data_IF_839447120813
#
_entry.id   IF_839447120813
#
_cell.length_a   1.000
_cell.length_b   1.000
_cell.length_c   1.000
_cell.angle_alpha   90.00
_cell.angle_beta   90.00
_cell.angle_gamma   90.00
#
_symmetry.space_group_name_H-M   'P 1'
#
loop_
_entity.id
_entity.type
_entity.pdbx_description
1 polymer ?
#
# COMPACT_ATOMS: atom_id res chain seq x y z
N UNK A 1 52.05 31.51 -38.44
CA UNK A 1 52.89 31.57 -36.90
C UNK A 1 51.49 32.66 -36.49
N UNK A 2 50.81 32.04 -35.79
CA UNK A 2 51.00 31.19 -34.52
C UNK A 2 49.48 30.73 -34.73
N UNK A 3 49.68 29.34 -34.26
CA UNK A 3 48.56 28.54 -33.87
C UNK A 3 47.62 28.89 -32.36
N UNK A 4 46.70 28.41 -32.08
CA UNK A 4 45.67 28.07 -31.37
C UNK A 4 44.19 28.14 -31.39
N UNK A 5 43.70 26.81 -31.22
CA UNK A 5 43.22 25.58 -30.43
C UNK A 5 42.71 26.86 -29.14
N UNK A 6 41.40 26.35 -29.41
CA UNK A 6 40.83 26.19 -27.51
C UNK A 6 39.48 25.72 -28.59
N UNK A 7 39.08 24.41 -28.70
CA UNK A 7 38.45 23.53 -27.85
C UNK A 7 37.01 23.30 -27.92
N UNK A 8 36.75 22.21 -28.41
CA UNK A 8 35.28 21.51 -28.73
C UNK A 8 35.24 20.49 -26.99
N UNK A 9 34.76 21.24 -26.40
CA UNK A 9 34.51 20.49 -24.93
C UNK A 9 33.44 20.74 -23.92
N UNK A 10 31.97 20.55 -24.88
CA UNK A 10 30.63 20.37 -24.65
C UNK A 10 29.44 19.32 -24.67
N UNK A 11 30.45 17.83 -25.09
CA UNK A 11 29.46 17.16 -25.22
C UNK A 11 30.35 15.80 -24.56
N UNK A 12 30.95 16.01 -23.58
CA UNK A 12 31.60 14.92 -22.55
C UNK A 12 31.58 15.02 -21.12
N UNK A 13 30.54 15.28 -20.68
CA UNK A 13 30.27 15.42 -18.83
C UNK A 13 28.63 14.38 -18.73
N UNK A 14 28.02 13.83 -20.04
CA UNK A 14 26.85 13.08 -18.68
C UNK A 14 27.31 11.29 -18.59
N UNK A 15 28.61 11.01 -19.22
CA UNK A 15 28.70 9.56 -19.42
C UNK A 15 29.75 9.31 -18.04
N UNK A 16 30.58 10.07 -16.87
CA UNK A 16 30.96 9.80 -16.22
C UNK A 16 30.48 9.58 -15.27
N UNK A 17 29.12 9.61 -14.59
CA UNK A 17 28.15 8.84 -13.35
C UNK A 17 28.22 8.00 -13.01
N UNK A 18 28.23 7.05 -14.45
CA UNK A 18 27.76 5.39 -14.74
C UNK A 18 28.66 4.50 -13.99
N UNK A 19 30.19 4.73 -13.94
CA UNK A 19 30.83 3.70 -13.34
C UNK A 19 31.66 4.04 -12.01
N UNK A 20 31.18 4.54 -11.30
CA UNK A 20 31.61 5.06 -9.89
C UNK A 20 30.50 4.10 -8.71
N UNK A 21 29.60 3.23 -9.28
CA UNK A 21 28.54 3.07 -8.45
C UNK A 21 28.43 1.49 -7.82
N UNK A 22 29.27 0.42 -8.49
CA UNK A 22 29.28 -0.91 -8.29
C UNK A 22 30.05 -1.42 -7.13
N UNK A 23 30.69 -0.53 -6.36
CA UNK A 23 31.08 -1.45 -5.19
C UNK A 23 31.43 -1.29 -3.75
N UNK A 24 30.21 -0.25 -3.58
CA UNK A 24 29.61 0.15 -1.71
C UNK A 24 28.53 0.00 -1.64
N UNK A 25 27.41 -1.09 -2.31
CA UNK A 25 25.75 -1.11 -1.77
C UNK A 25 26.01 -2.56 -1.07
N UNK A 26 27.23 -2.94 -0.28
CA UNK A 26 26.90 -3.85 0.74
C UNK A 26 28.07 -3.51 1.89
N UNK A 27 27.22 -3.22 2.84
CA UNK A 27 27.35 -2.88 4.51
C UNK A 27 26.32 -2.13 5.35
N UNK A 28 26.11 -2.74 6.07
CA UNK A 28 24.97 -1.98 6.87
C UNK A 28 23.16 -2.74 6.20
N UNK A 29 23.01 -3.76 6.78
CA UNK A 29 21.24 -4.37 6.96
C UNK A 29 20.58 -3.49 7.25
N UNK A 30 20.54 -2.30 7.43
CA UNK A 30 19.13 -1.33 8.18
C UNK A 30 18.59 -1.74 6.45
N UNK A 31 17.29 -2.01 6.52
CA UNK A 31 16.04 -1.83 5.22
C UNK A 31 15.89 -0.30 5.28
N UNK A 32 16.92 0.70 5.07
CA UNK A 32 16.51 1.89 4.46
C UNK A 32 16.23 1.88 2.78
N UNK A 33 15.23 1.92 2.40
CA UNK A 33 14.50 2.38 1.85
C UNK A 33 15.94 2.88 0.30
N UNK A 34 15.71 2.71 -0.79
CA UNK A 34 16.63 2.78 -2.28
C UNK A 34 16.67 4.44 -2.59
N UNK A 35 15.59 4.66 -2.09
CA UNK A 35 15.77 6.50 -2.65
C UNK A 35 16.67 7.48 -1.25
N UNK A 36 16.50 6.98 -0.46
CA UNK A 36 18.21 8.17 0.45
C UNK A 36 19.44 8.23 -0.15
N UNK A 37 19.77 7.25 -1.03
CA UNK A 37 20.93 7.20 -1.64
C UNK A 37 21.21 8.01 -3.16
N UNK A 38 19.99 8.23 -3.57
CA UNK A 38 19.30 8.38 -5.12
C UNK A 38 18.65 10.15 -5.23
N UNK A 39 19.25 10.82 -4.32
CA UNK A 39 18.74 12.26 -4.67
C UNK A 39 19.08 12.88 -5.58
N UNK A 40 20.31 13.15 -5.66
CA UNK A 40 20.68 13.66 -7.16
C UNK A 40 20.08 13.39 -8.52
N UNK A 41 19.79 12.08 -8.65
CA UNK A 41 19.45 11.57 -9.72
C UNK A 41 17.79 11.85 -9.48
N UNK A 42 16.96 11.71 -8.63
CA UNK A 42 15.62 12.53 -8.30
C UNK A 42 16.03 14.01 -9.15
N UNK A 43 16.33 14.54 -8.63
CA UNK A 43 16.72 16.21 -9.28
C UNK A 43 16.29 15.94 -10.84
N UNK A 44 17.53 15.46 -10.94
CA UNK A 44 17.64 15.59 -12.88
C UNK A 44 16.41 15.48 -13.40
N UNK A 45 16.08 14.31 -12.99
CA UNK A 45 14.41 13.31 -13.40
C UNK A 45 13.29 13.95 -13.10
N UNK A 46 13.24 14.48 -12.28
CA UNK A 46 11.88 15.63 -11.53
C UNK A 46 12.14 17.06 -12.49
N UNK A 47 13.27 17.37 -12.92
CA UNK A 47 13.63 18.67 -13.56
C UNK A 47 13.16 18.32 -14.94
N UNK A 48 13.82 17.38 -15.29
CA UNK A 48 13.45 16.78 -16.84
C UNK A 48 12.08 16.70 -17.01
N UNK A 49 11.11 16.48 -16.50
CA UNK A 49 9.95 15.82 -16.35
C UNK A 49 8.86 16.93 -16.15
N UNK A 50 9.71 18.35 -15.69
CA UNK A 50 8.57 19.41 -15.60
C UNK A 50 8.90 20.16 -16.75
N UNK A 51 10.21 20.30 -17.45
CA UNK A 51 9.98 21.17 -18.70
C UNK A 51 9.67 20.32 -19.99
N UNK A 52 9.47 18.78 -19.95
CA UNK A 52 9.23 18.37 -20.87
C UNK A 52 7.46 17.96 -20.90
N UNK A 53 7.08 17.92 -19.77
CA UNK A 53 5.52 16.90 -19.68
C UNK A 53 4.61 18.43 -18.90
N UNK A 54 5.38 19.30 -18.36
CA UNK A 54 4.94 20.21 -17.60
C UNK A 54 4.06 19.25 -16.00
N UNK A 55 4.28 18.18 -15.70
CA UNK A 55 4.24 17.22 -14.51
C UNK A 55 4.40 17.95 -13.42
N UNK A 56 4.43 17.96 -12.45
CA UNK A 56 5.03 18.37 -11.27
C UNK A 56 4.82 16.82 -10.19
N UNK A 57 6.05 16.97 -9.20
CA UNK A 57 5.88 16.08 -8.58
C UNK A 57 5.00 16.28 -7.51
N UNK A 58 3.90 15.33 -7.15
CA UNK A 58 2.84 15.25 -6.31
C UNK A 58 3.54 15.37 -4.85
N UNK A 59 3.11 16.30 -3.82
CA UNK A 59 3.69 16.51 -2.68
C UNK A 59 3.40 15.18 -2.09
N UNK A 60 3.97 14.96 -0.59
CA UNK A 60 3.82 13.40 0.14
C UNK A 60 2.06 12.95 0.23
N UNK A 61 1.74 13.81 1.43
CA UNK A 61 0.39 13.89 0.77
C UNK A 61 -0.57 13.87 -0.14
N UNK A 62 -0.24 13.56 -0.90
CA UNK A 62 -1.28 13.58 -2.20
C UNK A 62 -2.14 12.21 -2.71
N UNK A 63 -1.60 10.92 -2.20
CA UNK A 63 -2.60 10.05 -2.56
C UNK A 63 -3.24 9.32 -1.25
N UNK A 64 -2.59 10.46 0.44
CA UNK A 64 -3.39 10.01 1.33
C UNK A 64 -5.09 10.66 1.31
N UNK A 65 -5.10 12.01 0.63
CA UNK A 65 -6.17 12.19 0.40
C UNK A 65 -7.61 11.98 -0.28
N UNK A 66 -8.81 11.84 0.28
CA UNK A 66 -10.29 11.05 -0.59
C UNK A 66 -10.33 11.79 -1.43
N UNK A 67 -10.42 10.89 -2.42
CA UNK A 67 -10.94 11.60 -3.61
C UNK A 67 -12.32 11.07 -4.21
N UNK A 68 -13.46 11.71 -4.88
CA UNK A 68 -14.37 11.58 -5.16
C UNK A 68 -14.51 11.28 -6.57
N UNK A 69 -14.41 10.38 -6.77
CA UNK A 69 -14.73 9.84 -8.12
C UNK A 69 -16.34 9.77 -8.64
N UNK A 70 -16.87 10.09 -9.33
CA UNK A 70 -18.03 10.42 -10.11
C UNK A 70 -17.97 9.38 -11.24
N UNK A 71 -18.81 8.34 -11.43
CA UNK A 71 -18.75 7.46 -12.23
C UNK A 71 -20.43 6.88 -12.50
N UNK A 72 -20.78 6.56 -14.03
CA UNK A 72 -22.37 6.35 -14.06
C UNK A 72 -22.64 5.00 -14.43
N UNK A 73 -21.74 4.52 -13.30
CA UNK A 73 -22.20 3.14 -13.16
C UNK A 73 -23.64 3.32 -11.64
N UNK A 74 -24.27 2.36 -12.02
CA UNK A 74 -25.65 2.03 -10.89
C UNK A 74 -24.56 1.98 -9.28
N UNK A 75 -25.03 2.07 -8.36
CA UNK A 75 -24.51 1.73 -7.18
C UNK A 75 -25.16 0.09 -7.04
N UNK A 76 -23.98 -0.67 -6.56
CA UNK A 76 -24.31 -2.01 -6.05
C UNK A 76 -25.73 -2.18 -5.07
N UNK A 77 -26.76 -2.89 -5.27
CA UNK A 77 -27.48 -3.20 -4.26
C UNK A 77 -27.65 -3.66 -3.00
N UNK A 78 -27.79 -3.29 -2.00
CA UNK A 78 -28.01 -3.21 -0.96
C UNK A 78 -28.42 -4.97 -0.45
N UNK A 79 -27.23 -4.86 0.50
CA UNK A 79 -27.34 -6.64 0.78
C UNK A 79 -28.44 -6.69 2.04
N UNK A 80 -29.29 -7.77 1.71
CA UNK A 80 -30.39 -8.06 2.39
C UNK A 80 -29.90 -8.74 3.81
N UNK A 81 -30.80 -8.71 4.68
CA UNK A 81 -30.46 -9.05 5.94
C UNK A 81 -30.23 -10.73 6.12
N UNK A 82 -29.53 -11.27 6.64
CA UNK A 82 -29.62 -12.43 6.61
C UNK A 82 -30.18 -12.54 8.07
N UNK A 83 -31.20 -12.80 7.91
CA UNK A 83 -32.59 -13.68 8.62
C UNK A 83 -32.50 -15.24 8.94
N UNK A 84 -31.47 -15.23 9.89
CA UNK A 84 -31.41 -16.55 10.70
C UNK A 84 -32.72 -17.37 11.13
N UNK A 85 -33.51 -18.39 10.94
CA UNK A 85 -34.39 -18.77 11.49
C UNK A 85 -33.95 -19.34 12.59
N UNK A 86 -34.53 -19.47 13.62
CA UNK A 86 -34.18 -20.11 14.73
C UNK A 86 -34.07 -21.56 14.65
N UNK A 87 -32.70 -22.05 14.85
CA UNK A 87 -32.60 -23.20 14.37
C UNK A 87 -33.23 -24.35 15.36
N UNK A 88 -33.93 -24.38 16.73
CA UNK A 88 -34.27 -25.02 17.16
C UNK A 88 -36.26 -25.10 17.18
N UNK A 89 -36.74 -26.26 16.38
CA UNK A 89 -37.96 -26.21 16.93
C UNK A 89 -38.33 -26.51 18.20
N UNK A 90 -39.37 -25.83 18.28
CA UNK A 90 -39.98 -26.12 19.92
C UNK A 90 -40.40 -27.43 20.12
N UNK A 91 -39.98 -28.17 20.97
CA UNK A 91 -40.59 -29.70 21.73
C UNK A 91 -42.07 -29.31 22.12
N UNK A 92 -42.94 -30.40 21.18
CA UNK A 92 -44.33 -30.30 21.28
C UNK A 92 -44.79 -30.56 22.65
N UNK A 93 -45.64 -29.84 23.45
CA UNK A 93 -46.00 -29.50 24.63
C UNK A 93 -46.24 -30.54 25.20
N UNK A 94 -47.07 -31.46 24.31
CA UNK A 94 -47.05 -33.32 24.83
C UNK A 94 -45.79 -34.06 25.26
N UNK A 95 -44.92 -33.65 25.25
CA UNK A 95 -43.60 -34.61 25.22
C UNK A 95 -43.73 -34.59 26.53
N UNK A 96 -42.99 -36.17 26.70
CA UNK A 96 -42.99 -36.83 28.36
C UNK A 96 -41.22 -35.79 28.35
N UNK A 97 -41.50 -34.89 29.83
CA UNK A 97 -40.52 -34.31 30.53
C UNK A 97 -40.18 -35.63 31.70
N UNK A 98 -39.16 -36.11 31.27
CA UNK A 98 -38.32 -37.11 32.24
C UNK A 98 -38.03 -35.77 33.62
N UNK A 99 -38.43 -36.52 34.70
CA UNK A 99 -37.39 -36.14 35.88
C UNK A 99 -35.93 -35.62 35.13
N UNK A 100 -35.10 -34.53 35.78
CA UNK A 100 -33.49 -34.53 35.95
C UNK A 100 -33.12 -35.85 36.46
N UNK A 101 -31.98 -36.57 35.39
CA UNK A 101 -31.81 -37.58 36.16
C UNK A 101 -30.86 -37.87 37.43
N UNK A 102 -30.29 -36.79 37.80
CA UNK A 102 -29.55 -36.08 39.07
C UNK A 102 -29.58 -35.05 39.48
N UNK A 103 -31.34 -34.66 39.57
CA UNK A 103 -31.40 -33.76 40.36
C UNK A 103 -31.27 -32.15 39.41
N UNK A 104 -30.47 -31.57 40.55
CA UNK A 104 -29.93 -30.26 39.99
C UNK A 104 -28.71 -30.19 39.65
N UNK A 105 -27.83 -31.32 39.62
CA UNK A 105 -26.09 -31.61 39.11
C UNK A 105 -25.67 -30.22 39.85
N UNK A 106 -25.97 -29.21 40.78
CA UNK A 106 -25.32 -28.57 42.24
C UNK A 106 -24.03 -29.53 42.10
N UNK A 107 -22.96 -28.82 42.41
CA UNK A 107 -21.79 -29.90 42.84
C UNK A 107 -21.84 -30.00 44.46
N UNK A 108 -22.51 -28.92 45.08
CA UNK A 108 -23.17 -29.62 46.65
C UNK A 108 -24.50 -30.10 47.01
N UNK A 109 -25.34 -30.37 46.47
CA UNK A 109 -26.78 -31.02 46.63
C UNK A 109 -27.14 -31.64 45.65
N UNK A 110 -27.05 -32.80 46.05
CA UNK A 110 -27.20 -34.16 45.65
C UNK A 110 -28.83 -33.76 45.65
#
# INVERSE_FOLDING_TARGET
MVVGLALSMAAVSSERSLTLGSELAVIRGVLMWPDVLCRNTQFVFDACVLNNLNLERPPFDYYNQVRVHVTPRPKPPPLKPDVFPDPTPKLPDDYPREPAKYGSRFHWLN
#
